data_IF_427195009558
#
_entry.id   IF_427195009558
#
_cell.length_a   1.000
_cell.length_b   1.000
_cell.length_c   1.000
_cell.angle_alpha   90.00
_cell.angle_beta   90.00
_cell.angle_gamma   90.00
#
_symmetry.space_group_name_H-M   'P 1'
#
loop_
_entity.id
_entity.type
_entity.pdbx_description
1 polymer ?
#
# COMPACT_ATOMS: atom_id res chain seq x y z
N UNK A 1 15.17 20.59 -13.32
CA UNK A 1 14.62 19.81 -14.77
C UNK A 1 14.42 19.23 -16.05
N UNK A 2 14.43 20.39 -16.94
CA UNK A 2 14.99 20.48 -17.92
C UNK A 2 16.30 19.57 -18.53
N UNK A 3 17.09 20.26 -17.58
CA UNK A 3 18.70 19.51 -17.86
C UNK A 3 18.90 17.79 -17.83
N UNK A 4 17.59 17.34 -16.69
CA UNK A 4 17.89 15.90 -16.33
C UNK A 4 16.77 14.90 -17.89
N UNK A 5 15.83 16.00 -18.17
CA UNK A 5 15.07 15.63 -19.22
C UNK A 5 15.97 15.73 -21.05
N UNK A 6 16.74 16.50 -21.22
CA UNK A 6 17.58 16.49 -22.14
C UNK A 6 18.47 15.58 -22.13
N UNK A 7 19.19 15.42 -21.04
CA UNK A 7 20.20 14.12 -20.74
C UNK A 7 18.98 12.51 -20.91
N UNK A 8 18.05 12.39 -20.22
CA UNK A 8 17.18 11.26 -20.15
C UNK A 8 17.14 10.68 -21.92
N UNK A 9 16.76 12.28 -22.45
CA UNK A 9 16.72 12.02 -23.87
C UNK A 9 17.33 11.61 -24.60
N UNK A 10 18.93 11.86 -24.74
CA UNK A 10 20.00 11.54 -25.34
C UNK A 10 20.31 10.24 -25.06
N UNK A 11 19.92 9.41 -24.25
CA UNK A 11 20.00 7.89 -23.51
C UNK A 11 18.93 6.91 -24.21
N UNK A 12 18.69 6.64 -24.90
CA UNK A 12 17.42 6.14 -25.89
C UNK A 12 17.95 4.54 -25.36
N UNK A 13 19.53 4.08 -25.02
CA UNK A 13 19.40 2.91 -24.27
C UNK A 13 19.52 3.08 -22.97
N UNK A 14 19.15 3.54 -22.45
CA UNK A 14 19.42 3.58 -21.02
C UNK A 14 18.20 2.74 -20.35
N UNK A 15 19.25 1.94 -19.74
CA UNK A 15 17.87 0.56 -19.48
C UNK A 15 17.86 0.92 -17.58
N UNK A 16 18.77 1.29 -16.48
CA UNK A 16 18.39 1.87 -15.27
C UNK A 16 18.60 3.27 -15.74
N UNK A 17 17.65 4.09 -14.76
CA UNK A 17 17.44 5.33 -14.03
C UNK A 17 17.77 5.48 -12.37
N UNK A 18 18.36 5.72 -11.75
CA UNK A 18 18.53 5.92 -10.20
C UNK A 18 18.84 7.32 -10.18
N UNK A 19 17.71 8.12 -9.49
CA UNK A 19 18.33 9.92 -8.92
C UNK A 19 17.69 9.55 -7.37
N UNK A 20 18.22 9.68 -6.66
CA UNK A 20 18.68 9.57 -5.29
C UNK A 20 18.91 10.96 -4.64
N UNK A 21 18.01 11.51 -4.55
CA UNK A 21 17.80 13.01 -3.70
C UNK A 21 17.26 12.75 -2.68
N UNK A 22 17.46 12.09 -2.00
CA UNK A 22 16.48 11.52 -0.90
C UNK A 22 17.03 12.70 0.79
N UNK A 23 16.39 13.18 1.90
CA UNK A 23 16.71 14.14 2.71
C UNK A 23 17.65 13.63 3.18
N UNK A 24 17.86 12.44 3.86
CA UNK A 24 18.80 11.72 4.49
C UNK A 24 20.20 11.86 3.81
N UNK A 25 19.72 11.89 2.08
CA UNK A 25 20.76 11.59 1.20
C UNK A 25 21.65 13.13 0.90
N UNK A 26 20.40 14.26 0.94
CA UNK A 26 20.97 15.45 0.71
C UNK A 26 22.12 15.87 2.30
N UNK A 27 21.38 15.47 3.33
CA UNK A 27 22.21 15.84 4.21
C UNK A 27 23.74 15.63 4.03
N UNK A 28 24.18 14.16 4.01
CA UNK A 28 25.58 13.52 3.84
C UNK A 28 26.50 14.51 2.84
N UNK A 29 25.77 15.43 1.98
CA UNK A 29 26.37 15.69 0.64
C UNK A 29 26.82 17.17 0.88
N UNK A 30 26.61 18.24 2.41
CA UNK A 30 27.11 19.05 2.47
C UNK A 30 26.37 20.41 1.48
N UNK A 31 24.99 19.93 0.82
CA UNK A 31 24.76 20.44 -0.98
C UNK A 31 23.70 21.73 -0.37
N UNK A 32 23.87 22.84 -0.42
CA UNK A 32 22.94 23.71 -0.50
C UNK A 32 22.30 23.88 -0.67
N UNK A 33 22.07 23.10 -1.66
CA UNK A 33 20.82 22.66 -2.55
C UNK A 33 19.44 22.43 -1.79
N UNK A 34 18.15 23.39 -1.23
CA UNK A 34 16.82 22.88 -1.24
C UNK A 34 15.87 23.53 -2.70
N UNK A 35 15.34 21.95 -3.32
CA UNK A 35 14.85 22.37 -4.57
C UNK A 35 13.43 23.15 -3.74
N UNK A 36 13.20 24.36 -4.17
CA UNK A 36 11.85 24.81 -3.92
C UNK A 36 11.36 24.32 -5.02
N UNK A 37 9.27 24.09 -4.06
CA UNK A 37 8.28 23.58 -5.08
C UNK A 37 8.16 24.35 -6.75
N UNK A 38 8.47 25.78 -6.10
CA UNK A 38 8.44 26.77 -7.64
C UNK A 38 8.85 26.20 -9.07
N UNK A 39 9.80 25.71 -8.90
CA UNK A 39 10.84 25.22 -9.90
C UNK A 39 10.55 23.84 -10.94
N UNK A 40 8.98 23.56 -10.37
CA UNK A 40 8.13 22.33 -10.99
C UNK A 40 7.20 22.62 -11.80
N UNK A 41 7.57 23.66 -13.12
CA UNK A 41 6.41 23.71 -14.25
C UNK A 41 6.50 22.99 -14.98
N UNK A 42 4.45 22.80 -15.67
CA UNK A 42 4.28 21.48 -16.35
C UNK A 42 5.37 22.29 -17.88
N UNK A 43 5.09 20.94 -18.69
CA UNK A 43 6.25 21.82 -19.82
C UNK A 43 4.76 21.68 -20.84
N UNK A 44 5.20 22.03 -22.18
CA UNK A 44 4.85 22.20 -23.38
C UNK A 44 5.37 21.32 -24.27
N UNK A 45 6.14 20.89 -23.83
CA UNK A 45 7.29 19.63 -24.96
C UNK A 45 6.45 18.29 -24.82
N UNK A 46 6.72 17.46 -25.98
CA UNK A 46 6.18 16.49 -25.93
C UNK A 46 7.33 15.09 -25.23
N UNK A 47 6.41 14.02 -24.48
CA UNK A 47 7.10 13.41 -23.75
C UNK A 47 8.49 12.78 -23.98
N UNK A 48 9.52 12.72 -23.60
CA UNK A 48 11.12 11.54 -24.09
C UNK A 48 10.30 10.11 -23.58
N UNK A 49 10.17 9.41 -24.94
CA UNK A 49 10.08 7.69 -24.58
C UNK A 49 11.42 7.38 -24.29
N UNK A 50 11.45 6.16 -23.60
CA UNK A 50 12.75 5.67 -22.69
C UNK A 50 12.16 4.54 -22.93
N UNK A 51 12.12 3.95 -24.25
CA UNK A 51 11.73 2.86 -24.74
C UNK A 51 12.50 1.44 -24.27
N UNK A 52 13.88 1.67 -23.44
CA UNK A 52 15.16 0.23 -23.41
C UNK A 52 14.54 0.55 -21.78
N UNK A 53 14.29 1.20 -20.87
CA UNK A 53 14.34 1.60 -19.58
C UNK A 53 13.30 0.55 -18.88
N UNK A 54 14.34 -0.50 -18.06
CA UNK A 54 13.90 -1.60 -17.26
C UNK A 54 13.65 -1.00 -15.35
N UNK A 55 14.57 0.18 -14.82
CA UNK A 55 14.02 0.42 -13.95
C UNK A 55 14.45 1.53 -13.84
N UNK A 56 13.47 2.93 -13.41
CA UNK A 56 12.79 3.76 -12.97
C UNK A 56 13.12 4.29 -11.41
N UNK A 57 14.30 4.93 -10.68
CA UNK A 57 14.36 4.94 -9.24
C UNK A 57 14.06 6.27 -9.39
N UNK A 58 13.45 6.88 -7.92
CA UNK A 58 13.64 8.37 -8.15
C UNK A 58 12.83 8.83 -6.86
N UNK A 59 13.85 9.35 -5.93
CA UNK A 59 13.73 9.48 -4.87
C UNK A 59 14.25 11.23 -4.57
N UNK A 60 12.60 11.97 -4.43
CA UNK A 60 13.16 13.45 -4.02
C UNK A 60 11.53 14.26 -3.79
N UNK A 61 11.48 15.26 -3.94
CA UNK A 61 9.49 15.87 -3.50
C UNK A 61 8.89 15.73 -4.78
N UNK A 62 7.93 15.11 -4.00
CA UNK A 62 6.39 14.07 -5.49
C UNK A 62 6.17 15.66 -6.45
N UNK A 63 6.44 16.65 -6.29
CA UNK A 63 6.17 17.44 -7.48
C UNK A 63 7.30 17.52 -8.22
N UNK A 64 8.61 16.93 -7.94
CA UNK A 64 9.80 17.12 -9.26
C UNK A 64 9.39 15.37 -9.56
N UNK A 65 8.55 14.74 -8.70
CA UNK A 65 8.54 13.04 -9.35
C UNK A 65 7.37 13.09 -10.99
N UNK A 66 6.24 14.33 -10.37
CA UNK A 66 4.99 14.35 -11.17
C UNK A 66 5.39 15.11 -12.36
N UNK A 67 6.35 16.27 -12.04
CA UNK A 67 6.96 16.81 -13.35
C UNK A 67 7.69 15.33 -14.25
N UNK A 68 8.39 15.01 -13.92
CA UNK A 68 9.29 14.36 -14.58
C UNK A 68 8.43 12.86 -15.05
N UNK A 69 7.43 12.77 -14.80
CA UNK A 69 6.22 11.65 -15.23
C UNK A 69 5.36 12.65 -16.12
N UNK A 70 5.08 13.68 -16.47
CA UNK A 70 4.33 14.59 -17.15
C UNK A 70 5.82 14.66 -18.66
N UNK A 71 7.10 14.55 -18.55
CA UNK A 71 7.76 14.60 -19.18
C UNK A 71 8.37 13.40 -20.14
N UNK A 72 8.51 11.94 -19.17
CA UNK A 72 9.05 10.58 -19.93
C UNK A 72 7.58 10.03 -20.18
N UNK A 73 8.08 8.65 -20.88
CA UNK A 73 7.34 7.49 -21.18
C UNK A 73 8.03 6.55 -21.11
N UNK A 74 7.47 5.95 -20.13
CA UNK A 74 8.46 4.44 -19.63
C UNK A 74 7.87 3.34 -20.53
N UNK A 75 8.31 2.17 -20.74
CA UNK A 75 7.58 1.14 -20.66
C UNK A 75 6.86 0.75 -20.00
N UNK A 76 5.44 -0.19 -20.42
CA UNK A 76 4.29 -1.18 -19.05
C UNK A 76 5.65 -2.14 -18.56
N UNK A 77 6.98 -2.64 -19.26
CA UNK A 77 7.28 -3.63 -18.47
C UNK A 77 8.82 -2.64 -17.52
N UNK A 78 8.54 -1.62 -17.65
CA UNK A 78 10.06 -1.22 -16.65
C UNK A 78 8.91 -0.66 -15.13
N UNK A 79 10.06 -1.26 -13.99
CA UNK A 79 9.96 -1.09 -13.08
C UNK A 79 10.02 0.38 -12.43
N UNK A 80 8.78 0.85 -11.74
CA UNK A 80 8.92 2.56 -11.22
C UNK A 80 9.14 2.25 -9.51
N UNK A 81 9.92 2.66 -8.91
CA UNK A 81 10.18 3.60 -7.74
C UNK A 81 10.14 4.65 -6.87
N UNK A 82 9.07 5.20 -6.48
CA UNK A 82 9.01 6.95 -6.53
C UNK A 82 9.11 6.87 -4.66
N UNK A 83 10.08 7.80 -4.29
CA UNK A 83 9.84 8.17 -2.90
C UNK A 83 9.75 9.54 -2.71
N UNK A 84 9.05 9.82 -1.43
CA UNK A 84 9.57 11.10 -1.44
C UNK A 84 9.48 11.39 0.54
N UNK A 85 10.43 11.72 0.80
CA UNK A 85 10.99 11.92 2.14
C UNK A 85 10.83 13.43 2.46
N UNK A 86 10.77 14.32 1.76
CA UNK A 86 10.66 15.48 2.02
C UNK A 86 9.63 16.66 2.12
N UNK A 87 8.48 16.27 1.81
CA UNK A 87 7.15 17.09 1.68
C UNK A 87 6.29 16.76 3.34
N UNK A 88 6.19 15.44 3.87
CA UNK A 88 5.97 15.22 5.21
C UNK A 88 6.25 15.97 6.09
N UNK A 89 6.27 15.99 7.34
CA UNK A 89 7.26 16.56 7.99
C UNK A 89 6.32 15.64 9.68
N UNK A 90 5.68 15.13 9.45
CA UNK A 90 4.50 14.47 10.55
C UNK A 90 4.11 15.97 11.56
N UNK A 91 4.38 17.41 11.04
CA UNK A 91 3.59 18.41 11.83
C UNK A 91 1.85 18.52 10.98
N UNK A 92 1.08 18.35 12.06
CA UNK A 92 -0.11 17.84 11.51
C UNK A 92 -0.51 19.44 10.73
N UNK A 93 -0.14 20.58 11.09
CA UNK A 93 -0.42 21.95 10.30
C UNK A 93 -0.11 22.08 9.35
N UNK A 94 1.26 21.94 8.84
CA UNK A 94 2.29 21.88 7.61
C UNK A 94 1.91 20.60 6.86
N UNK A 95 1.44 19.37 7.18
CA UNK A 95 1.33 18.64 6.39
C UNK A 95 0.23 18.89 5.92
N UNK A 96 -1.25 18.99 6.47
CA UNK A 96 -2.34 19.30 6.21
C UNK A 96 -2.34 20.46 4.99
N UNK A 97 -1.12 21.61 5.13
CA UNK A 97 -0.73 22.98 3.81
C UNK A 97 -0.36 22.47 2.94
N UNK A 98 0.29 21.62 2.89
CA UNK A 98 0.96 20.34 1.92
C UNK A 98 0.26 19.31 1.31
N UNK A 99 -1.12 18.94 1.71
CA UNK A 99 -1.77 17.74 1.13
C UNK A 99 -2.11 17.99 -0.58
N UNK A 100 -2.63 19.32 -0.24
CA UNK A 100 -3.25 18.67 -1.50
C UNK A 100 -2.69 19.06 -2.96
N UNK A 101 -1.56 19.88 -2.47
CA UNK A 101 -0.37 19.75 -3.42
C UNK A 101 0.62 18.54 -3.71
N UNK A 102 0.58 17.95 -2.66
CA UNK A 102 0.76 16.26 -3.18
C UNK A 102 -0.17 15.25 -3.75
N UNK A 103 -1.49 15.05 -3.19
CA UNK A 103 -2.44 14.61 -4.18
C UNK A 103 -2.96 14.52 -5.39
N UNK A 104 -2.29 16.20 -5.72
CA UNK A 104 -2.24 16.51 -7.32
C UNK A 104 -0.66 15.96 -8.24
N UNK A 105 0.32 15.81 -7.15
CA UNK A 105 1.20 15.39 -7.75
C UNK A 105 1.28 13.72 -7.74
N UNK A 106 0.84 13.09 -6.84
CA UNK A 106 0.47 11.85 -6.81
C UNK A 106 -0.65 11.64 -8.03
N UNK A 107 -1.61 12.43 -8.70
CA UNK A 107 -2.31 12.32 -9.46
C UNK A 107 -1.63 11.97 -11.04
N UNK A 108 -0.81 12.86 -11.07
CA UNK A 108 0.31 13.22 -12.39
C UNK A 108 0.66 11.10 -12.70
N UNK A 109 1.10 11.08 -10.97
CA UNK A 109 1.65 9.66 -11.45
C UNK A 109 0.95 8.66 -11.67
N UNK A 110 -0.38 8.75 -11.17
CA UNK A 110 -1.50 7.81 -11.78
C UNK A 110 -1.90 7.57 -13.25
N UNK A 111 -1.87 9.08 -13.46
CA UNK A 111 -2.13 9.79 -14.89
C UNK A 111 -0.89 9.05 -16.26
N UNK A 112 0.22 8.85 -15.38
CA UNK A 112 1.43 8.28 -16.11
C UNK A 112 1.19 6.82 -16.17
N UNK A 113 1.05 6.27 -14.66
CA UNK A 113 0.78 4.79 -14.93
C UNK A 113 -0.51 4.32 -16.05
N UNK A 114 -1.48 4.91 -16.06
CA UNK A 114 -2.89 4.94 -16.70
C UNK A 114 -2.42 4.54 -18.38
N UNK A 115 -1.73 5.32 -18.67
CA UNK A 115 -1.01 5.23 -19.85
C UNK A 115 -0.19 4.00 -20.50
N UNK A 116 0.27 3.25 -19.53
CA UNK A 116 1.15 2.47 -19.80
C UNK A 116 0.05 1.24 -19.51
N UNK A 117 -1.06 0.89 -19.02
CA UNK A 117 -2.42 -0.09 -18.76
C UNK A 117 -3.25 0.80 -19.57
N UNK A 118 -3.67 0.13 -20.96
CA UNK A 118 -4.67 0.47 -21.28
C UNK A 118 -6.22 -0.37 -20.76
N UNK A 119 -6.85 0.91 -20.46
CA UNK A 119 -8.41 0.36 -20.04
C UNK A 119 -8.79 -0.86 -20.24
N UNK A 120 -8.67 -1.65 -21.82
CA UNK A 120 -9.23 -2.68 -22.34
C UNK A 120 -9.02 -3.83 -22.15
N UNK A 121 -7.75 -4.03 -20.75
CA UNK A 121 -7.42 -5.24 -20.53
C UNK A 121 -7.32 -5.18 -18.94
N UNK A 122 -7.34 -6.41 -18.03
CA UNK A 122 -8.05 -6.36 -16.85
C UNK A 122 -6.12 -6.09 -16.33
N UNK A 123 -5.45 -5.30 -16.67
CA UNK A 123 -4.25 -4.90 -16.80
C UNK A 123 -3.78 -4.28 -15.83
N UNK A 124 -3.46 -4.62 -14.78
CA UNK A 124 -2.97 -4.09 -13.65
C UNK A 124 -1.99 -4.85 -12.65
N UNK A 125 -1.98 -4.18 -11.09
CA UNK A 125 -1.20 -5.45 -10.02
C UNK A 125 -2.23 -6.06 -9.70
N UNK A 126 -1.73 -7.77 -9.70
CA UNK A 126 -2.41 -8.46 -9.18
C UNK A 126 -2.60 -8.75 -7.34
N UNK A 127 -1.39 -7.80 -7.22
CA UNK A 127 -1.19 -7.78 -5.98
C UNK A 127 -0.83 -6.16 -5.07
N UNK A 128 -1.59 -6.17 -3.80
CA UNK A 128 -1.12 -4.36 -3.54
C UNK A 128 -0.67 -5.30 -2.25
N UNK A 129 0.82 -4.61 -1.83
CA UNK A 129 1.49 -4.97 -0.34
C UNK A 129 1.06 -3.34 0.39
N UNK A 130 1.12 -2.98 1.60
CA UNK A 130 1.56 -2.04 2.52
C UNK A 130 3.13 -2.72 3.01
N UNK A 131 4.00 -2.00 3.25
CA UNK A 131 4.92 -2.66 3.81
C UNK A 131 5.44 -0.70 4.44
N UNK A 132 6.82 -1.57 5.64
CA UNK A 132 7.44 -0.70 6.22
C UNK A 132 8.83 0.26 4.79
N UNK A 133 8.49 1.24 4.55
CA UNK A 133 10.32 1.03 3.93
C UNK A 133 11.06 1.05 4.45
N UNK A 134 12.34 0.16 4.29
CA UNK A 134 13.39 -0.16 4.89
C UNK A 134 13.96 1.09 5.85
N UNK A 135 14.53 1.99 4.76
CA UNK A 135 14.73 3.54 5.60
C UNK A 135 13.72 4.44 6.34
N UNK A 136 12.76 3.73 6.60
CA UNK A 136 11.70 4.25 7.64
C UNK A 136 11.69 4.00 8.75
N UNK A 137 11.77 4.98 9.74
CA UNK A 137 11.29 4.47 11.21
C UNK A 137 9.64 4.10 11.34
N UNK A 138 9.38 2.55 12.16
CA UNK A 138 7.92 2.11 12.09
C UNK A 138 6.77 2.93 12.57
N UNK A 139 6.95 3.94 13.64
CA UNK A 139 6.63 4.57 14.35
C UNK A 139 5.65 6.32 13.51
N UNK A 140 6.27 6.40 12.43
CA UNK A 140 5.99 7.93 11.87
C UNK A 140 5.08 7.77 10.64
N UNK A 141 4.43 6.58 10.49
CA UNK A 141 3.77 6.37 9.73
C UNK A 141 3.95 6.27 8.23
N UNK A 142 4.62 6.31 7.83
CA UNK A 142 5.48 5.92 6.50
C UNK A 142 4.50 4.92 5.93
N UNK A 143 4.37 5.14 4.35
CA UNK A 143 3.34 5.05 3.71
C UNK A 143 3.85 4.03 2.31
N UNK A 144 4.34 2.48 2.64
CA UNK A 144 5.22 1.98 1.18
C UNK A 144 4.04 1.12 0.40
N UNK A 145 3.33 1.44 -0.27
CA UNK A 145 2.53 0.95 -1.91
C UNK A 145 3.47 0.25 -2.57
N UNK A 146 3.57 -0.98 -2.43
CA UNK A 146 3.48 -1.55 -3.50
C UNK A 146 2.64 -2.65 -4.54
N UNK A 147 2.86 -2.43 -5.79
CA UNK A 147 2.35 -3.19 -6.94
C UNK A 147 2.66 -4.05 -7.53
N UNK A 148 2.60 -5.37 -7.34
CA UNK A 148 3.14 -6.56 -8.47
C UNK A 148 2.03 -7.43 -9.32
N UNK A 149 2.90 -7.53 -10.63
CA UNK A 149 1.89 -8.64 -11.64
C UNK A 149 1.89 -10.02 -10.90
N UNK A 150 2.72 -10.64 -10.44
CA UNK A 150 2.49 -11.77 -9.89
C UNK A 150 2.67 -11.89 -8.18
N UNK A 151 2.27 -12.42 -7.36
CA UNK A 151 2.23 -12.75 -5.68
C UNK A 151 3.30 -13.16 -5.74
N UNK A 152 4.12 -14.06 -6.77
CA UNK A 152 5.34 -15.13 -6.38
C UNK A 152 6.58 -13.65 -6.79
N UNK A 153 6.16 -13.19 -8.00
CA UNK A 153 7.49 -11.89 -7.70
C UNK A 153 8.19 -11.32 -6.46
N UNK A 154 9.14 -11.37 -6.22
CA UNK A 154 10.39 -10.85 -5.48
C UNK A 154 10.61 -9.44 -5.44
N UNK A 155 10.17 -9.08 -6.46
CA UNK A 155 10.77 -7.74 -6.72
C UNK A 155 9.35 -6.82 -7.58
N UNK A 156 8.81 -5.78 -6.61
CA UNK A 156 7.69 -5.05 -7.22
C UNK A 156 8.32 -4.39 -8.46
N UNK A 157 6.63 -4.11 -9.13
CA UNK A 157 6.69 -4.06 -10.45
C UNK A 157 6.62 -1.71 -10.23
N UNK A 158 5.34 -2.06 -9.21
CA UNK A 158 5.67 -0.37 -8.73
C UNK A 158 5.70 0.25 -7.21
N UNK A 159 6.51 1.38 -7.15
CA UNK A 159 6.49 1.08 -5.28
C UNK A 159 6.47 2.72 -5.25
N UNK A 160 5.59 3.07 -4.20
CA UNK A 160 5.23 4.26 -4.14
C UNK A 160 5.35 4.42 -2.42
N UNK A 161 6.86 5.21 -2.03
CA UNK A 161 6.88 5.89 -0.75
C UNK A 161 7.29 7.07 -0.15
N UNK A 162 5.91 7.22 0.81
CA UNK A 162 5.69 8.81 1.07
C UNK A 162 6.37 8.45 3.15
N UNK A 163 7.04 8.73 3.32
CA UNK A 163 7.55 9.25 4.83
C UNK A 163 7.90 10.30 5.14
N UNK A 164 8.14 10.47 6.98
CA UNK A 164 8.41 11.69 7.19
C UNK A 164 10.02 11.23 7.79
N UNK A 165 10.65 11.88 7.33
CA UNK A 165 12.34 11.67 7.48
C UNK A 165 12.68 11.97 8.80
N UNK A 166 13.83 11.18 9.41
CA UNK A 166 14.26 10.94 10.32
C UNK A 166 14.64 11.91 11.26
N UNK A 167 15.08 13.09 11.03
CA UNK A 167 15.13 14.27 11.92
C UNK A 167 13.45 14.73 12.27
N UNK A 168 12.32 14.52 11.78
CA UNK A 168 11.11 14.93 12.26
C UNK A 168 10.53 14.29 13.36
N UNK A 169 9.89 14.88 14.39
CA UNK A 169 9.58 13.87 15.55
C UNK A 169 8.27 13.01 15.37
N UNK A 170 7.52 13.97 14.42
CA UNK A 170 6.42 13.96 14.03
C UNK A 170 5.85 12.70 13.76
N UNK A 171 4.36 11.58 13.51
CA UNK A 171 3.90 11.42 12.60
C UNK A 171 2.93 11.54 11.68
N UNK A 172 2.27 10.98 10.72
CA UNK A 172 1.75 11.52 10.24
C UNK A 172 0.23 11.18 9.99
N UNK A 173 -0.64 12.33 10.07
CA UNK A 173 -2.05 11.60 10.67
C UNK A 173 -3.11 11.04 9.87
N UNK A 174 -3.87 10.65 10.28
CA UNK A 174 -5.15 9.18 9.53
C UNK A 174 -5.72 10.00 8.71
N UNK A 175 -6.50 11.06 8.57
CA UNK A 175 -6.28 11.71 7.54
C UNK A 175 -5.99 12.05 6.61
N UNK A 176 -4.64 12.38 7.03
CA UNK A 176 -3.50 12.59 5.68
C UNK A 176 -3.63 11.29 5.42
N UNK A 177 -3.23 10.26 6.14
CA UNK A 177 -3.03 9.07 5.38
C UNK A 177 -3.73 8.21 4.49
N UNK A 178 -5.25 8.93 4.92
CA UNK A 178 -6.56 8.36 4.35
C UNK A 178 -6.80 8.55 2.78
N UNK A 179 -6.25 10.09 3.09
CA UNK A 179 -6.37 10.83 1.33
C UNK A 179 -5.25 10.64 0.28
N UNK A 180 -3.86 10.07 1.01
CA UNK A 180 -2.82 9.67 0.12
C UNK A 180 -3.21 8.00 -0.27
N UNK A 181 -3.87 7.11 0.81
CA UNK A 181 -4.28 6.24 0.25
C UNK A 181 -5.30 5.92 -0.74
N UNK A 182 -6.59 6.86 -0.76
CA UNK A 182 -7.42 7.20 -1.47
C UNK A 182 -7.04 7.34 -3.32
N UNK A 183 -5.96 8.10 -3.22
CA UNK A 183 -5.40 8.64 -4.59
C UNK A 183 -4.68 7.64 -4.99
N UNK A 184 -3.64 6.81 -4.49
CA UNK A 184 -2.80 6.10 -4.90
C UNK A 184 -3.68 4.46 -5.30
N UNK A 185 -4.51 3.92 -4.29
CA UNK A 185 -4.98 2.82 -4.56
C UNK A 185 -6.31 2.81 -6.10
N UNK A 186 -6.59 4.04 -6.08
CA UNK A 186 -7.63 4.77 -7.18
C UNK A 186 -7.28 4.69 -8.42
N UNK A 187 -5.43 4.44 -8.50
CA UNK A 187 -4.98 4.17 -10.09
C UNK A 187 -5.33 3.20 -10.85
N UNK A 188 -6.01 3.20 -11.97
CA UNK A 188 -6.21 2.51 -12.65
C UNK A 188 -5.73 0.71 -12.33
N UNK A 189 -4.75 0.78 -12.68
CA UNK A 189 -3.48 -0.33 -12.37
C UNK A 189 -3.57 -0.63 -11.17
N UNK A 190 -4.05 -0.06 -9.79
CA UNK A 190 -3.69 -0.35 -8.17
C UNK A 190 -5.29 -0.99 -8.28
N UNK A 191 -6.35 -0.31 -8.66
CA UNK A 191 -7.70 -0.74 -8.55
C UNK A 191 -8.63 -2.13 -8.21
N UNK A 192 -7.78 -2.71 -9.80
CA UNK A 192 -7.58 -3.98 -10.34
C UNK A 192 -7.15 -5.42 -9.05
N UNK A 193 -6.39 -4.78 -8.37
CA UNK A 193 -6.18 -5.88 -7.61
C UNK A 193 -7.14 -6.76 -6.68
N UNK A 194 -6.26 -8.20 -7.12
CA UNK A 194 -7.54 -9.41 -6.48
C UNK A 194 -6.87 -10.13 -4.81
N UNK A 195 -5.26 -9.32 -4.92
CA UNK A 195 -4.76 -9.49 -3.49
C UNK A 195 -4.34 -8.68 -2.57
N UNK A 196 -4.73 -8.54 -1.59
CA UNK A 196 -4.04 -7.05 -0.71
C UNK A 196 -3.11 -7.68 0.42
N UNK A 197 -1.77 -7.10 0.46
CA UNK A 197 -0.89 -8.16 1.96
C UNK A 197 -0.94 -6.52 3.17
N UNK A 198 -0.75 -6.73 3.97
CA UNK A 198 0.13 -5.77 4.93
C UNK A 198 0.26 -6.63 6.34
N UNK A 199 1.52 -5.87 6.75
CA UNK A 199 2.58 -5.68 7.89
C UNK A 199 2.28 -4.44 8.39
N UNK A 200 1.84 -3.33 7.77
CA UNK A 200 1.64 -2.06 8.26
C UNK A 200 1.04 -1.74 9.89
N UNK A 201 1.70 -1.07 10.48
CA UNK A 201 0.54 -0.64 11.76
C UNK A 201 -0.54 0.24 11.93
N UNK A 202 -0.41 0.90 10.31
CA UNK A 202 -1.80 2.63 10.22
C UNK A 202 -2.77 1.76 10.16
N UNK A 203 -3.44 0.15 9.61
CA UNK A 203 -4.30 -0.22 10.09
C UNK A 203 -5.07 -0.65 10.95
N UNK A 204 -3.76 -0.60 12.08
CA UNK A 204 -4.75 -0.63 13.68
C UNK A 204 -6.20 0.60 13.77
N UNK A 205 -6.44 1.49 12.87
CA UNK A 205 -7.68 2.22 12.68
C UNK A 205 -8.46 1.44 11.93
N UNK A 206 -9.85 1.66 12.26
CA UNK A 206 -10.89 1.05 11.43
C UNK A 206 -10.79 2.09 9.92
N UNK A 207 -10.93 3.26 9.92
CA UNK A 207 -11.31 3.77 9.27
C UNK A 207 -10.22 3.82 7.92
N UNK A 208 -9.14 3.77 8.75
CA UNK A 208 -8.02 3.37 7.03
C UNK A 208 -8.14 1.95 6.61
N UNK A 209 -8.37 0.82 7.34
CA UNK A 209 -9.24 -0.41 6.47
C UNK A 209 -10.31 0.07 5.36
N UNK A 210 -11.50 0.43 6.49
CA UNK A 210 -12.68 1.37 5.21
C UNK A 210 -12.04 1.88 4.01
N UNK A 211 -11.34 2.91 4.10
CA UNK A 211 -10.83 3.67 3.19
C UNK A 211 -9.55 3.02 1.64
N UNK A 212 -8.93 1.33 2.40
CA UNK A 212 -8.25 0.53 1.84
C UNK A 212 -9.11 -0.13 1.04
N UNK A 213 -10.55 -0.74 1.86
CA UNK A 213 -11.55 -1.64 1.18
C UNK A 213 -12.28 -1.39 -0.28
N UNK A 214 -12.77 0.04 0.35
CA UNK A 214 -13.54 0.58 -0.84
C UNK A 214 -12.89 1.07 -1.96
N UNK A 215 -11.37 1.52 -2.14
CA UNK A 215 -10.77 1.41 -2.91
C UNK A 215 -10.24 -0.02 -3.68
N UNK A 216 -10.77 -0.58 -3.16
CA UNK A 216 -10.17 -2.00 -3.81
C UNK A 216 -10.75 -3.25 -4.13
N UNK A 217 -12.05 -2.93 -4.65
CA UNK A 217 -13.53 -3.30 -4.59
C UNK A 217 -12.91 -5.04 -5.09
N UNK A 218 -12.16 -5.28 -5.96
CA UNK A 218 -12.38 -6.88 -6.29
C UNK A 218 -11.14 -7.88 -5.22
N UNK A 219 -10.94 -6.97 -4.61
CA UNK A 219 -9.83 -7.96 -3.20
C UNK A 219 -10.34 -9.41 -3.05
N UNK A 220 -10.22 -10.49 -3.05
CA UNK A 220 -10.65 -11.68 -2.96
C UNK A 220 -9.58 -12.01 -1.48
N UNK A 221 -8.33 -12.05 -1.49
CA UNK A 221 -7.45 -12.25 -0.47
C UNK A 221 -7.12 -11.14 0.09
N UNK A 222 -7.06 -11.51 1.62
CA UNK A 222 -6.10 -10.62 2.52
C UNK A 222 -5.28 -11.13 2.99
N UNK A 223 -3.78 -10.69 2.93
CA UNK A 223 -2.77 -11.66 3.81
C UNK A 223 -2.55 -10.74 5.10
N UNK A 224 -2.01 -10.47 6.04
CA UNK A 224 -1.83 -10.16 7.36
C UNK A 224 -0.61 -10.61 8.03
N UNK A 225 0.17 -10.27 8.22
CA UNK A 225 1.63 -10.71 8.57
C UNK A 225 2.06 -10.08 9.73
N UNK A 226 3.12 -10.72 10.79
CA UNK A 226 3.74 -10.04 11.83
C UNK A 226 2.94 -9.39 12.91
N UNK A 227 3.65 -9.06 13.75
CA UNK A 227 2.91 -8.86 15.54
C UNK A 227 2.40 -7.75 15.67
N UNK A 228 2.81 -6.55 14.75
CA UNK A 228 2.48 -5.35 14.86
C UNK A 228 1.27 -5.08 14.33
N UNK A 229 0.36 -6.24 13.68
CA UNK A 229 -0.89 -6.13 13.20
C UNK A 229 -2.35 -6.54 14.32
N UNK A 230 -1.86 -6.92 15.26
CA UNK A 230 -3.15 -7.51 16.03
C UNK A 230 -3.96 -6.96 16.24
N UNK A 231 -3.41 -4.89 16.58
CA UNK A 231 -5.13 -3.57 16.43
C UNK A 231 -5.45 -4.14 14.99
N UNK A 232 -4.75 -4.48 14.19
CA UNK A 232 -5.33 -4.62 12.42
C UNK A 232 -6.34 -5.43 11.98
N UNK A 233 -6.74 -6.80 12.67
CA UNK A 233 -7.30 -7.86 12.83
C UNK A 233 -8.64 -6.60 13.39
N UNK A 234 -8.52 -6.63 14.75
CA UNK A 234 -9.58 -6.10 15.54
C UNK A 234 -10.60 -4.95 14.63
N UNK A 235 -9.47 -4.47 13.82
CA UNK A 235 -9.85 -2.87 13.30
C UNK A 235 -10.71 -3.40 11.69
N UNK A 236 -9.88 -4.47 11.28
CA UNK A 236 -10.52 -4.77 10.19
C UNK A 236 -12.19 -5.46 10.59
N UNK A 237 -12.20 -6.36 11.50
CA UNK A 237 -13.37 -6.62 12.11
C UNK A 237 -14.57 -5.87 12.38
N UNK A 238 -13.91 -4.38 13.00
CA UNK A 238 -14.91 -3.69 12.81
C UNK A 238 -15.45 -2.80 12.01
N UNK A 239 -14.20 -2.89 10.43
CA UNK A 239 -14.49 -2.16 9.82
C UNK A 239 -15.66 -2.75 9.04
N UNK A 240 -15.41 -4.20 8.72
CA UNK A 240 -16.32 -5.42 8.35
C UNK A 240 -17.76 -5.28 8.58
N UNK A 241 -18.04 -5.28 10.46
CA UNK A 241 -18.90 -5.36 10.57
C UNK A 241 -19.40 -4.12 10.29
N UNK A 242 -19.41 -3.21 10.50
CA UNK A 242 -20.08 -1.79 10.18
C UNK A 242 -20.42 -1.47 9.11
N UNK A 243 -19.32 -1.93 7.44
CA UNK A 243 -19.77 -1.95 6.80
C UNK A 243 -19.19 -3.50 5.55
N UNK A 244 -20.65 -4.18 6.17
CA UNK A 244 -20.10 -5.27 5.29
C UNK A 244 -19.90 -5.55 4.30
N UNK A 245 -20.64 -4.77 3.37
CA UNK A 245 -20.68 -5.12 1.95
C UNK A 245 -19.28 -4.07 1.02
N UNK A 246 -18.16 -3.31 2.17
CA UNK A 246 -16.96 -2.60 1.64
C UNK A 246 -16.35 -3.26 0.17
N UNK A 247 -16.44 -4.68 0.84
CA UNK A 247 -15.60 -5.17 -0.21
C UNK A 247 -16.15 -6.98 -0.62
N UNK A 248 -16.96 -6.76 -1.54
CA UNK A 248 -17.73 -8.05 -2.25
C UNK A 248 -17.40 -9.05 -2.12
N UNK A 249 -15.99 -9.15 -2.79
CA UNK A 249 -15.03 -10.12 -3.57
C UNK A 249 -14.38 -10.67 -2.52
N UNK A 250 -14.08 -10.34 -1.18
CA UNK A 250 -13.56 -10.89 -0.01
C UNK A 250 -14.02 -12.78 0.16
N UNK A 251 -13.07 -13.38 -0.24
CA UNK A 251 -13.36 -14.97 0.14
C UNK A 251 -12.20 -15.35 0.89
N UNK A 252 -10.98 -15.02 1.14
CA UNK A 252 -10.14 -15.44 2.34
C UNK A 252 -9.46 -14.41 2.51
N UNK A 253 -9.10 -14.87 4.47
CA UNK A 253 -8.12 -13.93 5.01
C UNK A 253 -7.43 -15.16 5.19
N UNK A 254 -5.72 -14.61 5.17
CA UNK A 254 -4.69 -15.38 5.97
C UNK A 254 -4.10 -14.72 6.82
N UNK A 255 -3.65 -15.04 8.03
CA UNK A 255 -2.95 -14.57 9.20
C UNK A 255 -1.71 -15.39 9.34
N UNK A 256 -0.46 -14.70 9.34
CA UNK A 256 0.73 -15.09 9.36
C UNK A 256 1.70 -14.85 10.61
N UNK A 257 2.47 -15.17 11.58
CA UNK A 257 3.05 -14.75 12.19
C UNK A 257 2.73 -13.40 13.41
N UNK A 258 1.24 -14.01 13.75
CA UNK A 258 1.01 -13.23 14.69
C UNK A 258 0.09 -13.29 15.99
N UNK A 259 0.01 -12.49 16.92
CA UNK A 259 -0.94 -12.92 18.10
C UNK A 259 -2.57 -12.89 17.49
N UNK A 260 -3.30 -14.43 17.30
CA UNK A 260 -4.58 -14.01 16.97
C UNK A 260 -5.63 -14.83 18.36
N UNK A 261 -5.97 -13.65 19.75
CA UNK A 261 -6.21 -14.14 20.83
C UNK A 261 -7.92 -14.16 20.61
N UNK A 262 -8.72 -15.01 21.53
CA UNK A 262 -10.23 -15.24 21.40
C UNK A 262 -10.73 -14.58 21.14
N UNK A 263 -10.73 -13.23 21.50
CA UNK A 263 -11.69 -11.77 21.74
C UNK A 263 -11.29 -11.40 19.93
N UNK A 264 -10.13 -11.80 19.36
CA UNK A 264 -10.28 -11.19 17.82
C UNK A 264 -11.06 -12.40 17.07
N UNK A 265 -10.89 -13.88 17.44
CA UNK A 265 -11.45 -14.27 17.24
C UNK A 265 -13.10 -14.70 16.51
N UNK A 266 -13.66 -13.81 18.30
CA UNK A 266 -14.85 -13.56 17.89
C UNK A 266 -15.14 -12.37 17.12
N UNK A 267 -14.94 -11.54 17.12
CA UNK A 267 -15.02 -10.30 16.76
C UNK A 267 -14.97 -10.35 14.69
N UNK A 268 -14.20 -11.14 14.21
CA UNK A 268 -14.18 -11.35 12.91
C UNK A 268 -14.95 -12.27 12.61
N UNK A 269 -15.44 -13.54 13.67
CA UNK A 269 -16.38 -14.92 13.31
C UNK A 269 -17.88 -13.72 13.19
N UNK A 270 -18.44 -12.79 14.51
CA UNK A 270 -19.17 -11.86 13.92
C UNK A 270 -18.99 -10.49 12.77
N UNK A 271 -17.80 -10.29 12.35
CA UNK A 271 -18.14 -9.45 11.20
C UNK A 271 -18.06 -10.47 10.11
N UNK A 272 -17.58 -11.47 10.01
CA UNK A 272 -18.31 -12.58 9.00
C UNK A 272 -19.66 -12.88 8.74
N UNK A 273 -20.38 -13.53 9.89
CA UNK A 273 -21.52 -13.55 10.31
C UNK A 273 -22.74 -12.01 9.37
N UNK A 274 -22.25 -11.03 9.92
CA UNK A 274 -22.98 -9.88 9.68
C UNK A 274 -22.82 -9.74 7.97
N UNK A 275 -21.35 -10.19 7.50
CA UNK A 275 -21.53 -10.28 5.84
C UNK A 275 -22.46 -11.33 5.29
N UNK A 276 -22.46 -12.41 5.91
CA UNK A 276 -23.21 -13.02 5.59
C UNK A 276 -24.71 -13.02 5.56
N UNK A 277 -25.05 -12.74 6.40
CA UNK A 277 -26.43 -11.70 6.52
C UNK A 277 -26.93 -10.90 5.41
N UNK A 278 -25.35 -9.93 4.97
CA UNK A 278 -25.89 -8.93 4.23
C UNK A 278 -25.91 -9.71 2.67
N UNK A 279 -25.92 -11.14 2.78
CA UNK A 279 -25.80 -11.60 1.06
C UNK A 279 -24.42 -12.21 0.58
N UNK A 280 -23.41 -12.19 1.17
CA UNK A 280 -22.18 -12.04 0.49
C UNK A 280 -21.23 -13.97 1.29
N UNK A 281 -20.45 -14.04 0.35
CA UNK A 281 -19.98 -15.25 0.50
C UNK A 281 -19.20 -15.30 1.78
N UNK A 282 -19.50 -16.98 1.53
CA UNK A 282 -18.38 -17.36 3.07
C UNK A 282 -17.13 -17.36 2.92
N UNK A 283 -16.39 -16.64 4.35
CA UNK A 283 -14.61 -16.16 4.22
C UNK A 283 -14.09 -17.66 4.63
N UNK A 284 -13.07 -17.87 3.74
CA UNK A 284 -11.89 -18.29 4.08
C UNK A 284 -10.86 -18.34 5.17
N UNK A 285 -10.30 -18.75 6.20
CA UNK A 285 -9.30 -18.52 6.96
C UNK A 285 -8.19 -19.11 6.69
N UNK A 286 -6.96 -19.24 6.68
CA UNK A 286 -6.11 -19.31 7.06
C UNK A 286 -5.07 -19.17 7.95
N UNK A 287 -4.41 -19.68 9.34
CA UNK A 287 -3.98 -19.41 10.27
C UNK A 287 -2.27 -19.98 10.04
N UNK A 288 -1.49 -19.61 9.87
CA UNK A 288 -0.39 -19.72 10.18
C UNK A 288 0.76 -19.23 10.73
N UNK A 289 1.56 -20.32 11.87
CA UNK A 289 2.65 -19.43 12.68
C UNK A 289 1.63 -18.27 14.02
N UNK A 290 0.39 -18.56 14.46
CA UNK A 290 -0.14 -17.79 14.92
C UNK A 290 -0.23 -17.95 16.43
N UNK A 291 0.43 -16.96 17.31
CA UNK A 291 0.28 -17.27 19.08
C UNK A 291 -1.02 -17.12 19.26
N UNK A 292 -1.38 -17.25 20.69
CA UNK A 292 -2.72 -17.02 21.40
C UNK A 292 -4.03 -17.99 20.97
N UNK A 293 -3.60 -19.09 20.37
CA UNK A 293 -5.24 -19.58 19.66
C UNK A 293 -5.49 -20.44 20.70
N UNK A 294 -6.29 -20.23 21.38
CA UNK A 294 -7.10 -20.69 22.85
C UNK A 294 -7.38 -21.64 22.67
N UNK A 295 -7.28 -22.80 21.45
CA UNK A 295 -7.64 -24.00 21.22
C UNK A 295 -7.10 -24.70 20.53
N UNK A 296 -6.51 -26.07 20.67
CA UNK A 296 -6.33 -26.86 19.49
C UNK A 296 -7.37 -26.86 18.26
N UNK A 297 -6.71 -27.82 16.98
CA UNK A 297 -7.62 -27.24 15.57
C UNK A 297 -8.74 -27.24 15.89
N UNK A 298 -9.20 -28.33 16.45
CA UNK A 298 -10.91 -28.82 16.27
C UNK A 298 -11.81 -28.18 17.00
N UNK A 299 -11.11 -27.29 18.39
CA UNK A 299 -12.22 -26.41 19.11
C UNK A 299 -11.90 -25.26 18.60
N UNK A 300 -11.11 -24.79 18.10
CA UNK A 300 -10.79 -23.76 16.98
C UNK A 300 -11.49 -23.25 16.07
N UNK A 301 -11.85 -24.88 15.21
CA UNK A 301 -12.84 -24.75 14.85
C UNK A 301 -14.35 -24.58 15.06
N UNK A 302 -14.51 -25.49 16.06
CA UNK A 302 -16.38 -25.78 16.31
C UNK A 302 -16.63 -24.12 17.18
N UNK A 303 -15.73 -23.19 17.77
CA UNK A 303 -15.51 -21.88 18.07
C UNK A 303 -16.03 -20.91 17.11
N UNK A 304 -15.36 -21.19 15.92
CA UNK A 304 -15.44 -19.91 14.75
C UNK A 304 -16.85 -20.54 13.97
N UNK A 305 -17.14 -21.71 13.85
CA UNK A 305 -18.71 -22.27 13.42
C UNK A 305 -19.36 -21.57 13.79
N UNK A 306 -19.16 -21.70 15.13
CA UNK A 306 -20.64 -21.36 16.23
C UNK A 306 -20.72 -19.92 16.20
N UNK A 307 -19.73 -19.28 16.12
CA UNK A 307 -19.51 -18.06 16.84
C UNK A 307 -20.37 -16.60 15.21
N UNK A 308 -19.29 -17.27 13.61
CA UNK A 308 -19.82 -17.57 12.89
C UNK A 308 -21.08 -17.46 12.32
N UNK A 309 -22.05 -18.56 12.88
CA UNK A 309 -23.02 -19.16 12.36
C UNK A 309 -22.40 -19.65 10.73
N UNK A 310 -21.35 -20.70 10.60
CA UNK A 310 -20.70 -20.95 9.17
C UNK A 310 -20.53 -19.95 7.93
N UNK A 311 -20.42 -18.57 8.56
CA UNK A 311 -20.05 -17.73 7.49
C UNK A 311 -18.54 -17.36 7.76
N UNK A 312 -17.86 -18.38 8.48
CA UNK A 312 -16.41 -18.23 8.68
C UNK A 312 -15.80 -19.64 8.73
N UNK A 313 -14.99 -20.13 7.67
CA UNK A 313 -14.81 -21.46 8.18
C UNK A 313 -12.95 -21.72 7.95
N UNK A 314 -12.52 -22.43 8.35
CA UNK A 314 -11.19 -22.19 8.22
C UNK A 314 -10.44 -23.55 7.10
N UNK A 315 -9.38 -22.81 6.64
CA UNK A 315 -9.02 -23.75 5.59
C UNK A 315 -7.36 -24.17 5.67
N UNK A 316 -7.19 -25.79 5.59
CA UNK A 316 -6.17 -26.14 5.70
C UNK A 316 -4.91 -25.76 4.85
N UNK A 317 -3.47 -25.90 5.50
CA UNK A 317 -3.25 -26.10 6.34
C UNK A 317 -3.18 -25.69 7.51
N UNK A 318 -3.34 -26.16 8.97
CA UNK A 318 -3.08 -25.34 10.09
C UNK A 318 -1.28 -25.87 10.85
N UNK A 319 -0.49 -24.84 10.18
CA UNK A 319 0.91 -25.66 10.40
C UNK A 319 1.50 -24.30 11.53
N UNK A 320 2.01 -25.13 12.67
CA UNK A 320 2.35 -24.25 13.73
C UNK A 320 1.26 -23.92 14.64
N UNK A 321 -0.04 -23.91 14.62
CA UNK A 321 -0.50 -23.03 16.13
C UNK A 321 0.08 -23.55 17.25
N UNK A 322 0.86 -22.84 17.96
CA UNK A 322 1.57 -22.41 19.44
C UNK A 322 0.62 -22.34 20.30
N UNK A 323 0.19 -23.42 20.73
CA UNK A 323 -0.99 -23.53 22.29
C UNK A 323 -0.10 -22.80 23.28
N UNK A 324 -0.96 -21.65 23.54
CA UNK A 324 -0.38 -21.07 25.05
C UNK A 324 -0.93 -21.96 26.13
N UNK A 325 -0.47 -22.15 26.73
CA UNK A 325 -1.31 -22.81 28.36
C UNK A 325 -1.34 -21.91 29.21
#
# INVERSE_FOLDING_TARGET
MNSVINSLSSMPSLEVFKWCMGQNTIELTDSPIRLPDTMFLPATTQPAALSSLRILHVECPMACIATLMSRILIPPSCRLHVIDDYTLTGETDHDRGVRDGLLVSLGAVGCHLSRMFPDHWNAGYNAISFEYHPDSMRHKGALHIIGRTDRRDTEPMCSVGLYVADQHPGSIADDIISSLLRRVLQWPAMSVASSFKTNHECLANPTLWITVLSCLPHVRQLYLEEDATLRAIASLSEALKHFPVIVPALASIHLNHMSFPPSTQRSLAEAAKARAVAGHGKIALAIERCLDVEVGPRALHDAIRNDSGGALYLDPPYYDISVTR
#
